data_IF_277330069388
#
_entry.id   IF_277330069388
#
_cell.length_a   1.000
_cell.length_b   1.000
_cell.length_c   1.000
_cell.angle_alpha   90.00
_cell.angle_beta   90.00
_cell.angle_gamma   90.00
#
_symmetry.space_group_name_H-M   'P 1'
#
loop_
_entity.id
_entity.type
_entity.pdbx_description
1 polymer ?
#
# COMPACT_ATOMS: atom_id res chain seq x y z
N UNK A 1 -7.74 7.64 6.08
CA UNK A 1 -8.39 7.51 4.79
C UNK A 1 -8.16 6.33 3.45
N UNK A 2 -6.68 6.20 3.69
CA UNK A 2 -5.89 5.05 2.79
C UNK A 2 -6.37 3.91 3.75
N UNK A 3 -6.25 2.97 5.06
CA UNK A 3 -6.20 2.41 5.66
C UNK A 3 -8.05 1.86 5.89
N UNK A 4 -8.82 2.80 6.11
CA UNK A 4 -9.91 2.78 5.77
C UNK A 4 -10.44 2.25 4.57
N UNK A 5 -9.75 2.68 3.19
CA UNK A 5 -10.07 2.22 2.20
C UNK A 5 -9.57 0.70 1.73
N UNK A 6 -8.94 0.26 2.12
CA UNK A 6 -8.50 -1.14 2.09
C UNK A 6 -9.02 -1.83 2.87
N UNK A 7 -9.80 -1.95 3.79
CA UNK A 7 -11.07 -2.61 4.79
C UNK A 7 -10.06 -3.12 5.81
N UNK A 8 -9.04 -2.74 6.39
CA UNK A 8 -7.74 -3.68 6.87
C UNK A 8 -8.09 -3.71 8.45
N UNK A 9 -8.50 -4.50 9.35
CA UNK A 9 -7.68 -4.53 10.73
C UNK A 9 -6.54 -3.46 10.91
N UNK A 10 -6.40 -2.91 11.50
CA UNK A 10 -4.95 -1.95 11.87
C UNK A 10 -4.26 -2.94 12.63
N UNK A 11 -5.05 -3.57 13.40
CA UNK A 11 -4.07 -4.62 14.90
C UNK A 11 -4.26 -5.83 13.95
N UNK A 12 -3.92 -5.73 13.12
CA UNK A 12 -3.91 -7.85 12.27
C UNK A 12 -3.01 -7.92 11.40
N UNK A 13 -2.48 -8.86 11.19
CA UNK A 13 -1.03 -8.49 10.16
C UNK A 13 -0.93 -8.33 9.07
N UNK A 14 -1.87 -7.67 8.28
CA UNK A 14 -2.23 -7.09 7.26
C UNK A 14 -1.95 -5.52 7.18
N UNK A 15 -2.83 -5.75 8.24
CA UNK A 15 -3.05 -4.03 8.96
C UNK A 15 -1.64 -3.12 9.52
N UNK A 16 -0.62 -4.10 9.81
CA UNK A 16 0.38 -4.09 10.33
C UNK A 16 1.53 -3.43 9.16
N UNK A 17 1.44 -4.78 8.08
CA UNK A 17 2.11 -4.83 6.85
C UNK A 17 1.77 -3.53 5.96
N UNK A 18 0.19 -2.79 5.99
CA UNK A 18 -0.35 -2.07 5.02
C UNK A 18 1.01 -0.82 5.85
N UNK A 19 0.83 -0.41 7.48
CA UNK A 19 1.41 0.57 7.47
C UNK A 19 2.78 0.78 7.37
N UNK A 20 3.46 -0.53 7.35
CA UNK A 20 4.91 -0.80 7.22
C UNK A 20 5.48 -0.29 5.74
N UNK A 21 4.76 -0.77 4.71
CA UNK A 21 4.74 -0.53 3.40
C UNK A 21 4.58 1.22 3.22
N UNK A 22 3.26 1.76 3.99
CA UNK A 22 3.37 3.17 3.62
C UNK A 22 4.32 3.69 4.24
N UNK A 23 5.15 3.32 6.11
CA UNK A 23 5.92 4.37 6.29
C UNK A 23 7.23 3.88 5.71
N UNK A 24 7.91 3.17 4.71
CA UNK A 24 8.18 2.93 3.65
C UNK A 24 8.42 3.23 2.75
N UNK A 25 7.09 3.93 2.09
CA UNK A 25 6.86 4.78 0.97
C UNK A 25 7.77 6.25 0.96
N UNK A 26 8.35 7.10 0.00
CA UNK A 26 9.11 8.05 -0.44
C UNK A 26 7.85 9.17 0.20
N UNK A 27 8.50 9.89 0.91
CA UNK A 27 7.20 10.84 1.59
C UNK A 27 7.04 12.02 0.25
N UNK A 28 8.08 12.28 -0.96
CA UNK A 28 7.84 13.00 -1.86
C UNK A 28 6.78 12.18 -2.65
N UNK A 29 6.87 10.96 -2.81
CA UNK A 29 5.82 9.80 -3.97
C UNK A 29 4.12 10.07 -2.92
N UNK A 30 3.99 10.18 -1.53
CA UNK A 30 2.80 10.59 -0.63
C UNK A 30 2.69 11.73 -1.08
N UNK A 31 2.65 12.66 -1.25
CA UNK A 31 2.44 13.91 -2.13
C UNK A 31 2.25 14.26 -3.36
N UNK A 32 2.72 13.69 -3.83
CA UNK A 32 2.50 13.69 -5.74
C UNK A 32 1.50 12.56 -5.68
N UNK A 33 1.52 11.75 -5.28
CA UNK A 33 0.63 10.45 -5.59
C UNK A 33 -0.95 10.50 -4.85
N UNK A 34 -2.58 10.20 -5.58
CA UNK A 34 -2.86 10.67 -5.15
C UNK A 34 -3.98 8.94 -3.97
N UNK A 35 -4.80 9.89 -2.67
CA UNK A 35 -4.87 8.50 -2.18
C UNK A 35 -5.65 7.22 -2.99
N UNK A 36 -5.97 7.20 -4.11
CA UNK A 36 -6.58 6.19 -4.86
C UNK A 36 -5.10 5.06 -5.30
N UNK A 37 -4.18 5.98 -6.06
CA UNK A 37 -3.17 5.18 -6.49
C UNK A 37 -2.23 5.09 -5.14
N UNK A 38 -2.11 5.49 -4.06
CA UNK A 38 -1.44 5.06 -2.53
C UNK A 38 -2.40 3.74 -2.17
N UNK A 39 -3.48 3.37 -2.11
CA UNK A 39 -4.55 2.38 -2.14
C UNK A 39 -4.43 1.41 -2.95
N UNK A 40 -3.77 1.85 -4.76
CA UNK A 40 -3.64 0.17 -5.73
C UNK A 40 -2.40 0.13 -5.67
N UNK A 41 -1.15 0.80 -4.82
CA UNK A 41 -0.11 0.07 -5.18
C UNK A 41 -0.06 -0.32 -3.64
N UNK A 42 -0.42 -0.30 -2.51
CA UNK A 42 -0.06 -0.75 -1.28
C UNK A 42 -0.91 -1.95 -1.09
N UNK A 43 -1.94 -2.03 -1.62
CA UNK A 43 -3.04 -3.37 -1.75
C UNK A 43 -2.31 -4.12 -3.00
N UNK A 44 -1.18 -3.85 -4.02
CA UNK A 44 -0.84 -4.49 -4.56
C UNK A 44 0.45 -5.35 -4.54
N UNK A 45 1.04 -4.45 -3.43
CA UNK A 45 2.17 -4.78 -2.40
C UNK A 45 1.81 -6.06 -1.54
N UNK A 46 0.57 -5.27 -0.91
CA UNK A 46 0.20 -6.52 0.20
C UNK A 46 -0.01 -8.17 -0.29
N UNK A 47 -0.72 -8.22 -1.81
CA UNK A 47 -0.72 -9.67 -2.54
C UNK A 47 0.36 -9.92 -2.80
N UNK A 48 1.65 -9.22 -3.28
CA UNK A 48 2.97 -9.82 -3.83
C UNK A 48 3.29 -10.64 -2.16
N UNK A 49 3.09 -9.92 -1.06
CA UNK A 49 3.81 -10.67 -0.05
C UNK A 49 2.91 -12.10 0.49
N UNK A 50 1.70 -12.14 -0.26
CA UNK A 50 1.36 -13.63 0.05
C UNK A 50 1.46 -14.24 -1.41
N UNK A 51 1.82 -13.64 -2.15
CA UNK A 51 1.95 -14.40 -3.40
C UNK A 51 3.53 -13.76 -3.92
N UNK A 52 4.61 -14.67 -4.73
CA UNK A 52 5.68 -14.34 -5.00
C UNK A 52 5.47 -14.10 -6.29
N UNK A 53 5.44 -13.09 -7.04
CA UNK A 53 5.02 -13.06 -7.90
C UNK A 53 5.37 -11.13 -8.36
N UNK A 54 6.45 -11.15 -9.17
CA UNK A 54 7.10 -9.72 -10.02
C UNK A 54 5.30 -9.07 -10.63
N UNK A 55 5.14 -7.84 -10.34
CA UNK A 55 4.29 -6.69 -10.45
C UNK A 55 5.06 -5.07 -10.67
N UNK A 56 4.72 -4.42 -11.53
CA UNK A 56 5.29 -2.78 -12.09
C UNK A 56 4.13 -2.30 -11.78
N UNK A 57 4.22 -1.05 -10.61
CA UNK A 57 3.23 0.53 -10.62
C UNK A 57 3.98 1.05 -11.39
N UNK A 58 3.72 1.61 -12.38
CA UNK A 58 3.48 3.12 -13.14
C UNK A 58 2.92 3.97 -12.52
N UNK A 59 3.52 5.41 -12.06
CA UNK A 59 3.05 6.61 -11.89
C UNK A 59 2.49 6.90 -13.14
N UNK A 60 1.35 8.17 -12.72
CA UNK A 60 0.84 8.92 -13.51
C UNK A 60 0.52 10.21 -12.90
#
# INVERSE_FOLDING_TARGET
RVLEKVGLDPAGHRGKALTHILNSYPRDELFQGSVKDLVRITDGVLNLQDRRRVKLFLRR
#
